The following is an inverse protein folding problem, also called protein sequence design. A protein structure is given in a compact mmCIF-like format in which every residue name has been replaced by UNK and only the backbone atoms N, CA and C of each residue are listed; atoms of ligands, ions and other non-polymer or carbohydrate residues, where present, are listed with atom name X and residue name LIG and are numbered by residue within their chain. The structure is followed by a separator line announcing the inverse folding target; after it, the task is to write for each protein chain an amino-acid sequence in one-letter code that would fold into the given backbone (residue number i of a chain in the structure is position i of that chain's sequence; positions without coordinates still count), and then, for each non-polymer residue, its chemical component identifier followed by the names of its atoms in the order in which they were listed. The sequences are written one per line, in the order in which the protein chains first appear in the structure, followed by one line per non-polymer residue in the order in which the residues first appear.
data_IF_604641496697
#
_entry.id   IF_604641496697
#
_cell.length_a   1.000
_cell.length_b   1.000
_cell.length_c   1.000
_cell.angle_alpha   90.00
_cell.angle_beta   90.00
_cell.angle_gamma   90.00
#
_symmetry.space_group_name_H-M   'P 1'
#
loop_
_entity.id
_entity.type
_entity.pdbx_description
1 polymer ?
#
# COMPACT_ATOMS: atom_id res chain seq x y z
N UNK A 1 -10.18 -9.64 0.03
CA UNK A 1 -9.64 -9.04 1.41
C UNK A 1 -8.96 -10.50 1.78
N UNK A 2 -10.13 -11.42 2.12
CA UNK A 2 -9.98 -12.97 1.91
C UNK A 2 -9.49 -13.83 1.49
N UNK A 3 -10.06 -13.60 -0.09
CA UNK A 3 -9.25 -14.23 -0.83
C UNK A 3 -7.98 -14.51 -1.39
N UNK A 4 -7.27 -13.11 -0.75
CA UNK A 4 -5.75 -12.22 -1.08
C UNK A 4 -5.12 -12.75 0.21
N UNK A 5 -5.39 -12.54 1.51
CA UNK A 5 -5.01 -13.79 2.70
C UNK A 5 -5.06 -15.09 2.84
N UNK A 6 -4.85 -15.83 1.45
CA UNK A 6 -4.94 -17.19 1.38
C UNK A 6 -3.73 -17.93 2.95
N UNK A 7 -4.05 -18.84 3.63
CA UNK A 7 -3.99 -19.29 4.62
C UNK A 7 -2.64 -20.46 4.33
N UNK A 8 -3.05 -21.01 2.87
CA UNK A 8 -2.34 -21.71 1.85
C UNK A 8 -0.93 -21.49 1.43
N UNK A 9 -0.59 -19.84 1.32
CA UNK A 9 0.70 -19.11 1.03
C UNK A 9 1.35 -18.81 1.51
N UNK A 10 2.82 -18.98 1.97
CA UNK A 10 3.60 -17.88 2.86
C UNK A 10 3.09 -16.63 3.41
N UNK A 11 3.27 -16.02 4.35
CA UNK A 11 2.53 -14.93 5.06
C UNK A 11 3.16 -13.84 4.20
N UNK A 12 4.06 -13.66 3.87
CA UNK A 12 4.89 -12.29 2.87
C UNK A 12 4.14 -12.55 1.76
N UNK A 13 3.88 -13.38 0.90
CA UNK A 13 3.06 -13.89 -0.50
C UNK A 13 1.35 -13.64 0.00
N UNK A 14 0.91 -13.97 0.78
CA UNK A 14 -0.36 -13.43 1.26
C UNK A 14 -0.76 -11.96 1.42
N UNK A 15 0.52 -11.61 2.41
CA UNK A 15 0.34 -9.92 2.21
C UNK A 15 0.65 -9.12 1.10
N UNK A 16 1.69 -9.46 0.37
CA UNK A 16 2.19 -8.73 -1.28
C UNK A 16 0.87 -9.02 -1.67
N UNK A 17 0.29 -9.69 -1.95
CA UNK A 17 -1.12 -10.33 -2.81
C UNK A 17 -2.63 -9.30 -2.04
N UNK A 18 -2.46 -9.13 -1.30
CA UNK A 18 -3.09 -7.98 -0.78
C UNK A 18 -2.98 -6.27 -1.03
N UNK A 19 -1.18 -6.35 -0.81
CA UNK A 19 -1.28 -4.56 -0.94
C UNK A 19 -1.38 -4.63 -3.22
N UNK A 20 -0.81 -5.80 -3.22
CA UNK A 20 -0.93 -5.50 -5.08
C UNK A 20 -2.33 -5.35 -5.71
N UNK A 21 -2.96 -6.29 -4.85
CA UNK A 21 -4.59 -6.54 -5.79
C UNK A 21 -5.37 -4.82 -5.17
N UNK A 22 -5.02 -4.64 -3.61
CA UNK A 22 -5.54 -2.88 -3.47
C UNK A 22 -5.33 -1.81 -3.97
N UNK A 23 -3.58 -2.00 -4.88
CA UNK A 23 -2.77 -1.45 -6.08
C UNK A 23 -3.44 -1.11 -7.15
N UNK A 24 -3.95 -2.48 -7.48
CA UNK A 24 -4.51 -2.66 -9.45
C UNK A 24 -5.77 -2.06 -8.76
N UNK A 25 -6.71 -1.80 -7.46
CA UNK A 25 -7.73 -1.46 -7.52
C UNK A 25 -8.03 -0.18 -7.55
N UNK A 26 -6.97 0.71 -6.81
CA UNK A 26 -6.75 2.03 -6.33
C UNK A 26 -6.14 2.99 -7.81
N UNK A 27 -5.27 1.85 -8.50
CA UNK A 27 -4.80 2.66 -9.81
C UNK A 27 -4.84 1.91 -10.87
N UNK A 28 -6.18 2.09 -11.67
CA UNK A 28 -6.55 1.21 -12.56
C UNK A 28 -5.81 1.99 -13.64
N UNK A 29 -5.49 1.38 -14.65
CA UNK A 29 -4.30 1.55 -15.70
C UNK A 29 -4.81 3.17 -16.67
N UNK A 30 -5.95 2.69 -16.73
CA UNK A 30 -7.07 3.32 -17.68
C UNK A 30 -8.50 4.30 -17.87
N UNK A 31 -7.67 4.67 -16.09
CA UNK A 31 -8.55 5.51 -15.52
C UNK A 31 -8.55 6.49 -14.37
N UNK A 32 -9.73 7.63 -14.37
CA UNK A 32 -9.13 7.92 -13.02
C UNK A 32 -8.38 7.46 -11.09
N UNK A 33 -7.57 7.78 -10.27
CA UNK A 33 -7.40 7.08 -9.48
C UNK A 33 -8.42 7.43 -8.73
N UNK A 34 -8.78 6.01 -8.01
CA UNK A 34 -9.72 6.29 -6.68
C UNK A 34 -9.35 6.10 -5.66
N UNK A 35 -8.63 5.39 -4.93
CA UNK A 35 -7.77 5.14 -4.12
C UNK A 35 -9.33 4.46 -3.40
N UNK A 36 -9.36 4.38 -1.75
CA UNK A 36 -10.44 3.81 -1.16
C UNK A 36 -11.54 4.96 -1.25
N UNK A 37 -13.02 4.55 -1.21
CA UNK A 37 -14.06 5.15 -0.81
C UNK A 37 -13.84 5.22 1.09
N UNK A 38 -13.78 4.12 1.34
CA UNK A 38 -13.77 4.45 3.34
C UNK A 38 -12.72 5.50 3.72
N UNK A 39 -11.48 5.56 3.07
CA UNK A 39 -9.89 6.40 3.64
C UNK A 39 -10.52 7.44 2.97
N UNK A 40 -11.01 7.89 1.71
CA UNK A 40 -11.02 9.34 0.50
C UNK A 40 -12.34 9.96 1.19
N UNK A 41 -13.22 8.95 1.58
CA UNK A 41 -14.29 10.22 1.38
C UNK A 41 -15.53 10.10 2.83
N UNK A 42 -15.53 8.43 3.12
CA UNK A 42 -16.31 8.59 3.97
C UNK A 42 -15.78 8.88 5.54
N UNK A 43 -14.25 8.92 5.59
CA UNK A 43 -13.50 9.67 6.45
C UNK A 43 -14.09 11.25 6.64
N UNK A 44 -14.08 12.01 5.50
CA UNK A 44 -14.32 13.50 5.71
C UNK A 44 -15.91 13.30 6.06
N UNK A 45 -17.11 12.51 5.46
CA UNK A 45 -18.44 12.58 5.67
C UNK A 45 -18.85 12.44 7.33
N UNK A 46 -17.67 11.20 7.80
CA UNK A 46 -18.04 10.73 9.03
C UNK A 46 -18.05 11.92 10.17
N UNK A 47 -17.55 12.99 9.95
CA UNK A 47 -17.54 14.04 10.96
C UNK A 47 -19.18 14.55 11.09
N UNK A 48 -19.89 14.63 9.93
CA UNK A 48 -21.15 15.24 9.88
C UNK A 48 -22.33 13.98 9.75
N UNK A 49 -22.09 12.71 9.55
CA UNK A 49 -23.04 12.10 9.28
C UNK A 49 -22.69 10.83 10.28
N UNK A 50 -23.79 10.20 11.48
CA UNK A 50 -22.94 9.17 12.01
C UNK A 50 -23.64 7.99 11.87
N UNK A 51 -24.26 7.62 10.53
CA UNK A 51 -24.81 6.38 10.07
C UNK A 51 -23.38 6.27 9.02
N UNK A 52 -22.27 7.15 8.76
CA UNK A 52 -21.60 6.93 7.85
C UNK A 52 -19.99 6.68 8.95
N UNK A 53 -19.98 7.46 9.66
CA UNK A 53 -19.40 7.17 11.05
C UNK A 53 -19.05 5.82 11.13
N UNK A 54 -20.41 4.93 11.61
CA UNK A 54 -20.59 3.70 12.19
C UNK A 54 -20.35 3.00 10.92
N UNK A 55 -20.18 3.04 9.48
CA UNK A 55 -19.79 2.07 8.25
C UNK A 55 -18.32 2.38 8.58
N UNK A 56 -17.79 3.51 8.54
CA UNK A 56 -16.38 3.54 8.19
C UNK A 56 -15.65 3.26 9.48
N UNK A 57 -16.37 3.10 10.84
CA UNK A 57 -15.83 2.15 12.26
C UNK A 57 -15.68 1.00 11.49
N UNK A 58 -16.93 0.25 11.36
CA UNK A 58 -17.42 -1.55 11.04
C UNK A 58 -16.08 -1.43 9.96
N UNK A 59 -16.11 -0.90 9.17
CA UNK A 59 -14.99 -0.97 7.64
C UNK A 59 -13.83 -1.27 8.20
N UNK A 60 -13.31 -0.25 8.88
CA UNK A 60 -11.96 -0.57 8.95
C UNK A 60 -11.61 -1.42 10.00
N UNK A 61 -12.67 -1.80 11.28
CA UNK A 61 -12.42 -3.53 12.13
C UNK A 61 -12.61 -4.56 11.40
N UNK A 62 -13.23 -4.37 10.09
CA UNK A 62 -13.22 -5.61 9.18
C UNK A 62 -12.26 -5.70 8.73
N UNK A 63 -11.07 -4.62 7.96
CA UNK A 63 -9.70 -4.66 7.77
C UNK A 63 -8.98 -5.30 9.03
N UNK A 64 -8.78 -5.05 9.96
CA UNK A 64 -7.92 -4.95 11.16
C UNK A 64 -8.36 -6.86 11.64
N UNK A 65 -9.28 -7.59 11.66
CA UNK A 65 -10.12 -8.66 11.68
C UNK A 65 -10.02 -9.71 10.73
N UNK A 66 -9.68 -8.80 9.54
CA UNK A 66 -8.90 -9.93 8.47
C UNK A 66 -7.60 -10.08 8.39
N UNK A 67 -6.72 -9.18 9.01
CA UNK A 67 -5.32 -9.19 8.79
C UNK A 67 -5.33 -10.18 10.16
N UNK A 68 -5.90 -9.56 11.02
CA UNK A 68 -5.28 -10.70 12.73
C UNK A 68 -5.61 -12.38 12.27
N UNK A 69 -6.40 -12.15 11.67
CA UNK A 69 -6.92 -14.13 11.71
C UNK A 69 -5.64 -14.44 10.99
N UNK A 70 -5.26 -14.01 9.90
CA UNK A 70 -4.20 -14.78 8.98
C UNK A 70 -3.27 -14.65 9.93
N UNK A 71 -2.29 -13.63 10.28
CA UNK A 71 -1.94 -13.13 11.46
C UNK A 71 -1.80 -14.65 12.38
N UNK A 72 -2.39 -14.50 13.16
CA UNK A 72 -2.95 -15.38 14.13
C UNK A 72 -2.62 -17.25 13.04
N UNK A 73 -2.56 -17.08 11.96
CA UNK A 73 -2.27 -18.47 11.42
C UNK A 73 -1.33 -18.43 11.34
N UNK A 74 -0.34 -17.56 11.21
CA UNK A 74 1.10 -17.35 11.12
C UNK A 74 1.91 -17.63 11.74
N UNK A 75 1.38 -17.27 13.41
CA UNK A 75 1.78 -17.90 14.48
C UNK A 75 1.71 -19.11 14.74
N UNK A 76 0.41 -19.36 14.60
CA UNK A 76 0.37 -21.19 14.59
C UNK A 76 1.43 -22.28 14.09
N UNK A 77 1.72 -21.93 12.65
CA UNK A 77 2.53 -22.17 11.93
C UNK A 77 4.14 -21.90 12.11
N UNK A 78 4.22 -21.02 13.08
CA UNK A 78 5.55 -20.74 13.06
C UNK A 78 6.23 -19.56 12.11
N UNK A 79 5.57 -19.21 11.23
CA UNK A 79 6.21 -18.19 9.88
C UNK A 79 6.11 -16.64 11.08
N UNK A 80 5.72 -16.45 12.09
CA UNK A 80 5.84 -15.55 13.11
C UNK A 80 6.08 -15.77 14.28
N UNK A 81 7.30 -15.12 15.36
CA UNK A 81 7.32 -15.33 16.55
C UNK A 81 5.94 -15.46 17.52
N UNK A 82 6.28 -16.92 18.37
CA UNK A 82 5.31 -17.49 19.48
C UNK A 82 4.76 -15.66 20.13
N UNK A 83 5.71 -15.27 20.33
CA UNK A 83 5.17 -13.63 21.55
C UNK A 83 4.69 -12.92 20.89
N UNK A 84 4.18 -12.82 19.30
CA UNK A 84 4.12 -11.87 18.25
C UNK A 84 2.70 -11.49 18.57
N UNK A 85 1.96 -10.06 18.86
CA UNK A 85 0.97 -9.35 18.93
C UNK A 85 0.29 -9.56 17.77
N UNK A 86 -0.60 -10.49 17.03
CA UNK A 86 -1.71 -10.62 15.69
C UNK A 86 -2.32 -9.15 15.63
N UNK A 87 -2.59 -8.94 17.18
CA UNK A 87 -3.75 -7.54 16.61
C UNK A 87 -3.12 -6.43 16.67
N UNK A 88 -2.09 -6.17 17.24
CA UNK A 88 -1.12 -5.02 16.91
C UNK A 88 -0.66 -4.90 15.30
N UNK A 89 -0.21 -5.72 14.80
CA UNK A 89 0.87 -6.13 13.65
C UNK A 89 -0.61 -6.21 12.77
N UNK A 90 -2.26 -6.06 12.84
CA UNK A 90 -3.50 -6.22 11.70
C UNK A 90 -3.38 -4.83 11.76
N UNK A 91 -3.69 -3.97 13.11
CA UNK A 91 -3.65 -2.60 12.84
C UNK A 91 -2.41 -1.82 12.07
N UNK A 92 -1.19 -2.76 12.08
CA UNK A 92 -0.01 -1.95 11.17
C UNK A 92 -0.08 -2.34 9.88
N UNK A 93 -0.58 -3.12 9.42
CA UNK A 93 -1.40 -3.83 8.16
C UNK A 93 -2.09 -2.78 7.57
N UNK A 94 -3.64 -2.95 8.24
CA UNK A 94 -4.30 -1.96 7.92
C UNK A 94 -4.07 -0.50 8.19
N UNK A 95 -3.40 -0.03 8.38
CA UNK A 95 -2.66 1.55 8.36
C UNK A 95 -1.92 1.38 7.15
N UNK A 96 -1.31 0.64 7.06
CA UNK A 96 -0.43 0.90 5.56
C UNK A 96 -1.19 0.82 4.44
N UNK A 97 -2.48 -0.48 4.53
CA UNK A 97 -3.46 -0.45 3.44
C UNK A 97 -3.93 0.93 2.99
N UNK A 98 -4.57 1.84 4.44
CA UNK A 98 -4.72 3.11 4.21
C UNK A 98 -4.46 4.25 3.52
N UNK A 99 -2.58 3.89 4.08
CA UNK A 99 -1.98 5.03 3.43
C UNK A 99 -1.73 4.63 2.15
N UNK A 100 -1.54 3.55 1.32
CA UNK A 100 -1.56 3.47 0.35
C UNK A 100 -2.72 3.42 -0.94
N UNK A 101 -4.11 3.65 0.26
CA UNK A 101 -5.10 4.24 -0.99
C UNK A 101 -5.22 5.49 -0.78
N UNK A 102 -4.50 6.46 -0.18
CA UNK A 102 -4.77 7.79 0.13
C UNK A 102 -3.93 8.09 -0.68
N UNK A 103 -2.61 7.93 -0.67
CA UNK A 103 -1.29 8.30 -1.35
C UNK A 103 -1.61 7.65 -3.31
N UNK A 104 -2.20 7.09 -3.57
CA UNK A 104 -3.21 6.37 -4.75
C UNK A 104 -3.40 7.86 -4.88
N UNK A 105 -4.48 8.86 -4.02
CA UNK A 105 -4.91 9.65 -4.99
C UNK A 105 -4.55 10.98 -5.02
N UNK A 106 -3.11 10.90 -5.16
CA UNK A 106 -1.95 12.47 -5.40
C UNK A 106 -1.88 11.94 -6.74
N UNK A 107 -1.75 11.05 -7.28
CA UNK A 107 -0.91 10.70 -8.68
C UNK A 107 -2.23 11.28 -9.70
N UNK A 108 -1.52 12.06 -10.72
CA UNK A 108 -3.04 11.85 -11.39
C UNK A 108 -2.57 10.99 -12.36
N UNK A 109 -4.00 10.46 -13.24
CA UNK A 109 -3.91 9.90 -14.13
C UNK A 109 -3.13 10.70 -15.71
N UNK A 110 -2.04 9.91 -15.66
CA UNK A 110 -1.04 10.11 -17.15
C UNK A 110 -1.93 9.48 -18.49
N UNK A 111 -3.03 10.20 -18.51
CA UNK A 111 -4.09 10.15 -19.16
C UNK A 111 -5.17 10.86 -19.81
N UNK A 112 -5.49 11.71 -18.34
CA UNK A 112 -6.40 12.55 -19.15
C UNK A 112 -5.56 14.11 -19.45
N UNK A 113 -4.42 13.80 -20.16
CA UNK A 113 -4.33 15.26 -21.55
C UNK A 113 -4.74 14.83 -22.25
N UNK A 114 -5.44 15.50 -22.97
CA UNK A 114 -5.90 16.29 -24.22
C UNK A 114 -4.78 16.30 -25.04
N UNK A 115 -4.23 15.49 -25.92
CA UNK A 115 -3.48 15.60 -27.14
C UNK A 115 -2.13 15.59 -26.72
N UNK A 116 -1.34 14.66 -27.71
CA UNK A 116 0.23 14.85 -27.91
C UNK A 116 0.94 13.90 -26.84
N UNK A 117 1.69 13.06 -27.23
CA UNK A 117 2.67 12.50 -27.93
C UNK A 117 3.81 11.60 -26.34
N UNK A 118 3.78 10.58 -26.37
CA UNK A 118 5.19 10.05 -25.88
C UNK A 118 5.21 9.37 -24.42
N UNK A 119 5.13 7.45 -24.77
CA UNK A 119 4.77 7.27 -23.51
C UNK A 119 6.43 7.20 -22.98
N UNK A 120 6.30 7.07 -21.67
CA UNK A 120 7.58 6.50 -20.86
C UNK A 120 6.54 5.89 -19.08
N UNK A 121 7.23 4.58 -19.19
CA UNK A 121 6.58 3.88 -17.97
C UNK A 121 7.53 4.40 -16.99
N UNK A 122 7.24 4.87 -15.48
CA UNK A 122 7.60 4.78 -14.63
C UNK A 122 7.97 3.66 -13.89
N UNK A 123 9.19 3.17 -13.96
CA UNK A 123 9.15 1.94 -12.99
C UNK A 123 9.29 2.88 -11.61
N UNK A 124 8.91 2.02 -10.43
CA UNK A 124 8.74 2.29 -9.01
C UNK A 124 10.16 2.16 -8.81
N UNK A 125 11.10 3.42 -8.82
CA UNK A 125 12.21 3.06 -7.81
C UNK A 125 12.31 2.49 -6.44
N UNK A 126 12.46 1.47 -6.31
CA UNK A 126 12.60 1.33 -4.43
C UNK A 126 14.28 1.49 -4.12
N UNK A 127 14.18 2.57 -2.94
CA UNK A 127 15.56 2.84 -3.18
C UNK A 127 16.61 1.92 -3.00
N UNK A 128 17.52 2.28 -3.91
CA UNK A 128 19.18 1.66 -3.73
C UNK A 128 19.60 2.77 -3.67
N UNK A 129 20.31 2.52 -2.30
CA UNK A 129 22.32 3.38 -1.60
C UNK A 129 22.96 3.82 -3.01
N UNK A 130 22.92 5.11 -3.11
CA UNK A 130 23.58 5.54 -4.02
C UNK A 130 25.12 5.20 -3.56
N UNK A 131 25.79 4.37 -3.96
CA UNK A 131 27.57 4.33 -4.36
C UNK A 131 27.85 5.21 -4.44
N UNK A 132 28.79 6.14 -3.99
CA UNK A 132 29.21 7.64 -4.30
C UNK A 132 29.99 6.58 -4.87
N UNK A 133 30.45 7.00 -6.07
CA UNK A 133 31.87 6.35 -6.82
C UNK A 133 32.99 7.61 -6.40
N UNK A 134 33.96 7.32 -6.24
CA UNK A 134 35.54 7.94 -5.39
C UNK A 134 35.79 8.86 -6.26
N UNK A 135 35.55 10.38 -5.48
CA UNK A 135 36.94 11.39 -6.25
C UNK A 135 37.75 11.22 -5.97
N UNK A 136 38.68 11.48 -7.34
CA UNK A 136 40.51 11.27 -6.84
C UNK A 136 40.38 11.06 -8.50
N UNK A 137 41.90 12.32 -8.72
CA UNK A 137 42.88 12.39 -9.18
C UNK A 137 42.83 12.72 -10.98
N UNK A 138 42.98 13.90 -11.45
CA UNK A 138 44.15 14.09 -12.65
C UNK A 138 44.67 15.42 -12.05
N UNK A 139 46.30 15.36 -11.88
CA UNK A 139 47.06 15.98 -11.44
C UNK A 139 47.43 17.52 -12.14
N UNK A 140 47.50 18.32 -11.50
CA UNK A 140 48.08 20.14 -12.14
C UNK A 140 49.35 19.92 -12.87
N UNK A 141 49.52 20.75 -13.74
CA UNK A 141 50.92 21.04 -14.87
C UNK A 141 50.19 20.86 -16.36
N UNK A 142 49.83 22.19 -16.78
CA UNK A 142 50.48 23.01 -18.28
C UNK A 142 49.35 23.85 -17.89
N UNK A 143 50.17 25.04 -18.11
CA UNK A 143 49.90 26.46 -18.58
C UNK A 143 49.60 27.48 -17.45
#
# INVERSE_FOLDING_TARGET
MEAALDETLPLAEALLRVFDGALAWYLPPSAAQRGCLLIGTAAAEAVADTAVRERLAAGLRAFDQAFERRLRHAVQQGELPADADPAMLARVASALLHSTALRARRRTARGAARDGGGGRGAHLRCGGADKRLPEGSHDPLIN
#
